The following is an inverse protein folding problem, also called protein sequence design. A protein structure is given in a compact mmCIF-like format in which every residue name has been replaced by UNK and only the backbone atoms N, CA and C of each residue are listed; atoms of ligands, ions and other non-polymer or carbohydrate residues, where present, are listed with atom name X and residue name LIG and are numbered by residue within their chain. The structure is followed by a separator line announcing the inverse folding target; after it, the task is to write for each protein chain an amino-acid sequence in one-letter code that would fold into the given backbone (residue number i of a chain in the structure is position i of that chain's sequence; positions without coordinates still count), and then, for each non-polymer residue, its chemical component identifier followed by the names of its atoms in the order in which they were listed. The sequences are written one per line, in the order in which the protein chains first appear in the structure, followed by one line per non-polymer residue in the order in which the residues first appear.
data_IF_566598305026
#
_entry.id   IF_566598305026
#
_cell.length_a   1.000
_cell.length_b   1.000
_cell.length_c   1.000
_cell.angle_alpha   90.00
_cell.angle_beta   90.00
_cell.angle_gamma   90.00
#
_symmetry.space_group_name_H-M   'P 1'
#
loop_
_entity.id
_entity.type
_entity.pdbx_description
1 polymer ?
#
# COMPACT_ATOMS: atom_id res chain seq x y z
N UNK A 1 -20.52 9.20 41.31
CA UNK A 1 -20.90 8.88 40.09
C UNK A 1 -19.66 8.34 39.50
N UNK A 2 -20.02 7.28 39.07
CA UNK A 2 -19.10 6.19 39.05
C UNK A 2 -18.37 5.93 37.32
N UNK A 3 -17.18 5.96 37.31
CA UNK A 3 -16.60 5.92 35.74
C UNK A 3 -16.40 4.86 35.15
N UNK A 4 -16.85 4.36 33.98
CA UNK A 4 -16.79 3.17 33.40
C UNK A 4 -15.46 2.39 33.67
N UNK A 5 -15.20 1.38 34.10
CA UNK A 5 -13.52 0.48 34.57
C UNK A 5 -13.87 -0.32 33.21
N UNK A 6 -12.07 -0.08 33.20
CA UNK A 6 -11.53 -0.59 31.75
C UNK A 6 -11.73 -2.53 31.85
N UNK A 7 -11.89 -2.95 31.00
CA UNK A 7 -12.07 -4.51 30.85
C UNK A 7 -10.13 -4.96 31.20
N UNK A 8 -9.75 -5.46 31.94
CA UNK A 8 -8.56 -6.27 32.13
C UNK A 8 -9.04 -7.79 32.14
N UNK A 9 -8.94 -8.12 31.00
CA UNK A 9 -8.85 -9.92 30.68
C UNK A 9 -7.65 -10.55 29.70
N UNK A 10 -6.78 -10.29 30.36
CA UNK A 10 -5.58 -11.74 29.63
C UNK A 10 -6.76 -12.86 29.73
N UNK A 11 -7.35 -13.29 29.10
CA UNK A 11 -8.37 -14.41 28.60
C UNK A 11 -7.41 -15.12 28.56
N UNK A 12 -6.99 -16.26 29.15
CA UNK A 12 -6.41 -17.70 28.50
C UNK A 12 -7.48 -18.30 26.96
N UNK A 13 -7.04 -18.21 26.03
CA UNK A 13 -7.96 -18.49 24.33
C UNK A 13 -7.74 -19.95 24.29
N UNK A 14 -8.99 -20.64 23.93
CA UNK A 14 -9.02 -21.83 24.02
C UNK A 14 -8.87 -22.53 22.40
N UNK A 15 -7.85 -22.73 21.75
CA UNK A 15 -7.43 -22.67 20.02
C UNK A 15 -8.68 -23.97 19.27
N UNK A 16 -9.45 -24.50 20.08
CA UNK A 16 -10.11 -25.50 19.78
C UNK A 16 -11.08 -25.21 19.15
N UNK A 17 -12.12 -23.80 19.06
CA UNK A 17 -13.28 -24.26 18.07
C UNK A 17 -13.61 -22.57 17.57
N UNK A 18 -12.93 -21.76 18.34
CA UNK A 18 -13.33 -19.94 17.86
C UNK A 18 -12.30 -19.44 17.25
N UNK A 19 -12.57 -17.92 16.31
CA UNK A 19 -12.09 -17.33 16.03
C UNK A 19 -11.24 -16.51 16.77
N UNK A 20 -10.31 -15.92 17.06
CA UNK A 20 -9.91 -15.32 17.80
C UNK A 20 -10.53 -13.71 18.12
N UNK A 21 -10.99 -13.43 19.32
CA UNK A 21 -12.02 -11.89 19.32
C UNK A 21 -11.54 -11.11 18.22
N UNK A 22 -11.83 -10.15 17.33
CA UNK A 22 -11.20 -8.77 16.38
C UNK A 22 -12.32 -7.51 16.93
N UNK A 23 -11.41 -6.50 17.15
CA UNK A 23 -12.26 -5.43 17.29
C UNK A 23 -12.01 -4.28 16.27
N UNK A 24 -12.43 -3.21 15.76
CA UNK A 24 -12.07 -2.48 15.31
C UNK A 24 -11.19 -1.97 15.30
N UNK A 25 -9.80 -1.06 14.90
CA UNK A 25 -8.81 -0.60 14.94
C UNK A 25 -9.27 0.99 15.29
N UNK A 26 -8.50 2.18 16.37
CA UNK A 26 -9.02 3.26 16.24
C UNK A 26 -8.63 3.81 15.26
N UNK A 27 -9.12 4.94 14.71
CA UNK A 27 -8.96 5.80 13.45
C UNK A 27 -8.47 7.31 13.44
N UNK A 28 -7.38 7.76 13.02
CA UNK A 28 -6.82 8.39 12.73
C UNK A 28 -6.41 9.41 11.79
N UNK A 29 -6.43 10.21 11.44
CA UNK A 29 -5.80 11.75 10.42
C UNK A 29 -4.97 12.47 10.19
N UNK A 30 -4.52 11.95 11.60
CA UNK A 30 -2.91 12.66 11.70
C UNK A 30 -1.85 11.76 12.57
N UNK A 31 -1.14 11.96 12.59
CA UNK A 31 0.15 11.97 13.85
C UNK A 31 -0.56 10.98 15.39
N UNK A 32 -0.55 10.31 15.66
CA UNK A 32 -0.68 9.40 16.86
C UNK A 32 0.26 9.05 17.92
N UNK A 33 0.01 8.78 18.88
CA UNK A 33 0.97 8.58 19.93
C UNK A 33 1.93 7.31 19.69
N UNK A 34 1.49 6.12 18.86
CA UNK A 34 2.25 5.01 18.91
C UNK A 34 3.18 5.59 17.80
N UNK A 35 2.74 6.39 16.46
CA UNK A 35 3.86 6.91 15.57
C UNK A 35 4.22 8.11 15.97
N UNK A 36 4.77 8.54 16.85
CA UNK A 36 5.04 9.68 17.08
C UNK A 36 6.77 10.08 16.68
N UNK A 37 6.94 10.65 16.20
CA UNK A 37 8.60 11.29 15.28
C UNK A 37 9.72 10.82 16.61
N UNK A 38 9.17 11.47 17.81
CA UNK A 38 9.82 11.05 19.08
C UNK A 38 10.58 9.81 19.48
N UNK A 39 9.50 8.58 18.98
CA UNK A 39 9.98 7.20 19.23
C UNK A 39 11.09 6.57 17.88
N UNK A 40 10.51 7.41 16.59
CA UNK A 40 11.79 6.63 15.73
C UNK A 40 12.87 7.38 15.19
N UNK A 41 13.05 8.33 15.93
CA UNK A 41 14.54 8.74 15.98
C UNK A 41 15.63 8.55 15.65
N UNK A 42 16.25 8.37 14.65
CA UNK A 42 17.28 7.88 14.65
C UNK A 42 17.14 6.46 13.98
N UNK A 43 16.15 5.63 14.42
CA UNK A 43 15.67 4.30 14.25
C UNK A 43 15.90 3.91 12.89
N UNK A 44 16.57 4.80 11.41
CA UNK A 44 16.83 4.33 10.10
C UNK A 44 18.21 4.66 9.71
N UNK A 45 18.83 4.93 11.15
CA UNK A 45 20.46 5.76 11.08
C UNK A 45 21.33 4.74 10.01
N UNK A 46 21.67 5.79 8.80
CA UNK A 46 22.49 4.99 8.09
C UNK A 46 21.73 4.03 6.94
N UNK A 47 20.27 4.01 7.17
CA UNK A 47 19.15 3.36 6.19
C UNK A 47 19.68 3.82 4.99
N UNK A 48 19.87 3.56 3.80
CA UNK A 48 19.82 3.84 2.49
C UNK A 48 17.94 3.70 1.88
N UNK A 49 17.37 4.67 1.60
CA UNK A 49 16.34 4.92 1.51
C UNK A 49 15.83 5.44 -0.17
N UNK A 50 15.16 4.74 -1.24
CA UNK A 50 15.06 5.10 -2.19
C UNK A 50 13.71 5.51 -2.41
N UNK A 51 12.98 7.02 -2.33
CA UNK A 51 11.63 7.34 -2.81
C UNK A 51 11.15 8.09 -4.37
N UNK A 52 10.29 7.44 -4.97
CA UNK A 52 10.02 7.55 -5.74
C UNK A 52 8.77 8.69 -5.95
N UNK A 53 8.84 9.28 -6.72
CA UNK A 53 7.93 10.87 -6.63
C UNK A 53 7.79 11.43 -6.08
N UNK A 54 9.36 12.26 -4.91
CA UNK A 54 9.42 12.90 -4.22
C UNK A 54 8.99 14.52 -4.09
N UNK A 55 8.53 14.92 -5.58
CA UNK A 55 8.45 16.23 -5.78
C UNK A 55 6.56 16.15 -5.17
N UNK A 56 5.71 15.40 -5.23
CA UNK A 56 4.31 15.56 -4.68
C UNK A 56 4.21 15.68 -3.30
N UNK A 57 2.95 16.03 -2.82
CA UNK A 57 3.03 16.38 -0.80
C UNK A 57 3.10 14.98 -0.63
N UNK A 58 2.76 13.53 -0.68
CA UNK A 58 2.85 12.72 -0.26
C UNK A 58 4.90 12.39 0.28
N UNK A 59 5.37 12.72 -1.59
CA UNK A 59 6.85 12.37 -1.39
C UNK A 59 7.55 13.21 -0.39
N UNK A 60 7.50 14.38 -0.44
CA UNK A 60 7.89 15.31 0.37
C UNK A 60 7.86 14.97 1.67
N UNK A 61 6.49 14.17 2.47
CA UNK A 61 6.28 13.80 3.72
C UNK A 61 6.95 12.97 3.92
N UNK A 62 6.79 11.86 3.39
CA UNK A 62 7.60 10.87 3.09
C UNK A 62 9.43 11.16 3.70
N UNK A 63 10.07 11.82 2.46
CA UNK A 63 10.98 12.44 2.66
C UNK A 63 11.81 13.07 4.59
N UNK A 64 10.79 14.01 4.70
CA UNK A 64 10.72 14.68 5.83
C UNK A 64 10.61 13.21 7.43
N UNK A 65 9.91 12.39 7.28
CA UNK A 65 9.79 11.20 8.32
C UNK A 65 10.86 10.59 8.28
N UNK A 66 11.33 9.90 7.11
CA UNK A 66 12.68 9.38 6.83
C UNK A 66 13.84 9.82 7.19
N UNK A 67 14.00 11.38 6.91
CA UNK A 67 14.94 12.67 7.37
C UNK A 67 14.66 12.00 9.06
N UNK A 68 13.67 12.56 10.14
CA UNK A 68 13.64 12.41 11.70
C UNK A 68 14.10 11.21 11.46
N UNK A 69 13.68 9.78 11.09
CA UNK A 69 14.50 8.66 11.27
C UNK A 69 15.99 8.35 11.15
N UNK A 70 16.71 9.15 10.32
CA UNK A 70 18.21 9.58 9.96
C UNK A 70 18.22 8.82 9.20
N UNK A 71 17.81 8.68 7.95
CA UNK A 71 17.66 7.62 6.76
C UNK A 71 18.87 8.75 5.71
N UNK A 72 19.62 7.48 5.16
CA UNK A 72 19.87 8.65 3.63
C UNK A 72 18.74 8.58 2.55
N UNK A 73 18.40 9.71 2.15
CA UNK A 73 17.87 9.44 1.35
C UNK A 73 18.22 10.09 -0.22
N UNK A 74 17.20 9.05 -1.14
CA UNK A 74 17.85 9.09 -2.56
C UNK A 74 15.83 9.50 -2.90
N UNK A 75 15.89 10.85 -3.36
CA UNK A 75 15.04 11.30 -3.91
C UNK A 75 14.55 11.12 -4.95
N UNK A 76 13.59 10.42 -5.79
CA UNK A 76 13.64 10.84 -7.63
C UNK A 76 12.51 11.42 -8.01
N UNK A 77 12.76 12.01 -9.02
CA UNK A 77 11.26 12.67 -9.86
C UNK A 77 11.88 12.41 -11.02
N UNK A 78 10.79 12.41 -12.00
CA UNK A 78 10.67 12.50 -13.39
C UNK A 78 10.58 13.60 -14.19
N UNK A 79 9.47 14.78 -14.15
CA UNK A 79 9.27 15.71 -14.91
C UNK A 79 10.19 17.20 -13.83
N UNK A 80 9.28 17.52 -12.79
CA UNK A 80 9.55 18.25 -11.56
C UNK A 80 10.47 17.75 -10.71
N UNK A 81 11.46 18.34 -10.50
CA UNK A 81 12.37 18.23 -9.48
C UNK A 81 11.65 18.71 -8.02
N UNK A 82 11.83 18.36 -6.63
CA UNK A 82 11.40 18.58 -5.53
C UNK A 82 12.11 19.95 -5.14
N UNK A 83 11.04 21.01 -4.76
CA UNK A 83 11.52 22.12 -3.93
C UNK A 83 13.10 21.98 -3.62
N UNK A 84 13.93 22.95 -3.88
CA UNK A 84 15.91 22.80 -3.47
C UNK A 84 15.53 23.18 -1.88
N UNK A 85 14.62 23.76 -1.37
CA UNK A 85 14.30 23.98 0.56
C UNK A 85 13.92 22.52 1.06
N UNK A 86 13.58 21.88 0.50
CA UNK A 86 13.27 20.02 0.68
C UNK A 86 14.58 19.39 1.29
N UNK A 87 15.82 19.52 0.41
CA UNK A 87 17.14 19.07 1.17
C UNK A 87 17.40 19.63 2.33
N UNK A 88 17.44 20.77 2.63
CA UNK A 88 18.00 21.32 3.67
C UNK A 88 16.86 21.10 4.91
N UNK A 89 15.60 20.82 4.65
CA UNK A 89 14.84 20.21 5.46
C UNK A 89 14.63 18.88 6.30
N UNK A 90 15.27 18.05 5.22
CA UNK A 90 15.22 16.93 5.49
C UNK A 90 17.30 16.79 6.18
N UNK A 91 18.01 17.45 5.87
CA UNK A 91 19.03 17.73 6.85
C UNK A 91 19.33 17.67 8.11
N UNK A 92 18.10 19.15 8.45
CA UNK A 92 17.87 19.86 9.92
C UNK A 92 16.96 18.75 10.31
N UNK A 93 16.35 18.07 9.51
CA UNK A 93 15.69 17.04 10.47
C UNK A 93 16.33 15.45 10.86
N UNK A 94 17.56 15.46 10.74
CA UNK A 94 18.36 14.42 10.72
C UNK A 94 18.70 13.50 10.02
N UNK A 95 18.64 13.65 8.46
CA UNK A 95 18.92 12.85 7.13
C UNK A 95 20.43 12.83 7.04
N UNK A 96 21.50 12.08 7.16
CA UNK A 96 23.17 12.33 6.98
C UNK A 96 23.19 12.42 5.70
N UNK A 97 22.38 12.14 4.42
CA UNK A 97 22.63 12.59 3.08
C UNK A 97 21.52 12.53 2.53
N UNK A 98 21.02 13.60 1.20
CA UNK A 98 19.96 13.61 0.57
C UNK A 98 20.21 14.05 -1.08
N UNK A 99 19.99 13.02 -1.55
CA UNK A 99 20.57 13.32 -3.21
C UNK A 99 19.40 13.07 -4.12
N UNK A 100 19.14 13.90 -4.82
CA UNK A 100 18.31 14.12 -5.92
C UNK A 100 18.91 13.21 -7.02
N UNK A 101 17.63 12.54 -7.92
CA UNK A 101 18.15 11.43 -9.37
C UNK A 101 16.78 11.55 -9.63
N UNK A 102 16.84 11.96 -11.06
CA UNK A 102 15.73 12.12 -12.30
C UNK A 102 16.06 10.55 -12.92
N UNK A 103 14.30 10.02 -12.35
CA UNK A 103 13.94 8.62 -12.58
C UNK A 103 12.57 8.73 -13.52
N UNK A 104 12.68 8.39 -14.48
CA UNK A 104 11.26 8.38 -15.48
C UNK A 104 10.56 6.72 -14.83
N UNK A 105 10.16 6.52 -13.71
CA UNK A 105 9.75 5.01 -13.26
C UNK A 105 8.83 3.85 -14.60
N UNK A 106 8.14 4.84 -15.41
CA UNK A 106 7.50 3.91 -16.51
C UNK A 106 8.09 3.49 -17.58
N UNK A 107 9.81 3.59 -17.22
CA UNK A 107 10.52 3.00 -17.88
C UNK A 107 11.23 2.14 -17.38
N UNK A 108 11.51 0.98 -17.91
CA UNK A 108 12.27 0.11 -17.42
C UNK A 108 14.06 0.72 -17.46
N UNK A 109 14.80 1.00 -18.13
CA UNK A 109 15.91 1.78 -18.30
C UNK A 109 16.02 3.11 -17.34
N UNK A 110 15.54 3.77 -17.29
CA UNK A 110 15.26 4.68 -15.96
C UNK A 110 15.05 4.09 -14.74
N UNK A 111 14.53 3.20 -14.36
CA UNK A 111 14.83 2.40 -13.37
C UNK A 111 16.08 1.45 -12.89
N UNK A 112 16.49 0.43 -14.24
CA UNK A 112 18.01 0.46 -14.29
C UNK A 112 19.04 1.48 -14.29
N UNK A 113 19.03 2.69 -14.79
CA UNK A 113 20.27 3.76 -14.25
C UNK A 113 19.82 4.42 -13.14
N UNK A 114 18.46 4.02 -12.27
CA UNK A 114 18.22 4.77 -11.01
C UNK A 114 18.91 3.85 -10.14
N UNK A 115 19.07 2.35 -10.12
CA UNK A 115 19.35 0.96 -8.87
C UNK A 115 20.52 1.06 -9.39
N UNK A 116 21.76 1.18 -10.28
CA UNK A 116 22.74 1.03 -10.74
C UNK A 116 23.59 2.17 -9.95
N UNK A 117 23.17 3.29 -10.20
CA UNK A 117 23.56 4.62 -9.96
C UNK A 117 23.38 4.59 -8.20
N UNK A 118 22.84 4.37 -7.59
CA UNK A 118 22.62 4.34 -6.07
C UNK A 118 23.06 3.22 -5.66
N UNK A 119 23.43 2.05 -6.08
CA UNK A 119 24.87 1.08 -5.50
C UNK A 119 25.97 1.56 -6.16
N UNK A 120 26.36 2.47 -6.85
CA UNK A 120 27.48 2.85 -7.01
C UNK A 120 27.90 3.86 -6.08
N UNK A 121 27.25 4.73 -5.58
CA UNK A 121 27.00 5.72 -5.10
C UNK A 121 27.00 5.39 -3.49
N UNK A 122 25.73 4.90 -2.71
CA UNK A 122 26.18 4.38 -1.39
C UNK A 122 26.02 3.43 -1.06
N UNK A 123 26.75 2.15 -2.03
CA UNK A 123 27.24 0.72 -2.09
C UNK A 123 25.84 -0.28 -1.55
N UNK A 124 24.59 0.14 -1.32
CA UNK A 124 23.83 -0.59 -0.97
C UNK A 124 22.46 0.40 -0.62
N UNK A 125 21.44 -0.30 -0.61
CA UNK A 125 19.97 -0.26 -0.65
C UNK A 125 19.35 -1.12 0.19
N UNK A 126 18.56 -0.38 1.55
CA UNK A 126 17.79 -0.92 2.51
C UNK A 126 16.28 -0.94 2.23
N UNK A 127 15.92 0.33 1.80
CA UNK A 127 14.07 0.67 1.71
C UNK A 127 14.05 1.52 0.40
N UNK A 128 13.22 0.45 -0.16
CA UNK A 128 12.23 1.61 -1.31
C UNK A 128 10.76 1.51 -1.07
N UNK A 129 10.34 2.68 -1.20
CA UNK A 129 9.18 3.66 -1.20
C UNK A 129 8.40 3.88 -2.64
N UNK A 130 7.56 2.83 -3.34
CA UNK A 130 7.52 3.58 -4.63
C UNK A 130 5.90 3.71 -4.16
N UNK A 131 6.40 5.70 -4.42
CA UNK A 131 5.16 6.45 -4.16
C UNK A 131 4.58 7.07 -5.48
N UNK A 132 5.82 6.88 -6.19
CA UNK A 132 5.39 7.74 -7.55
C UNK A 132 3.87 7.50 -7.97
N UNK A 133 2.96 7.43 -8.46
CA UNK A 133 1.87 7.56 -8.99
C UNK A 133 1.11 8.42 -10.22
N UNK A 134 0.52 8.42 -11.13
CA UNK A 134 -0.36 8.96 -11.95
C UNK A 134 -1.67 8.47 -11.69
N UNK A 135 -2.82 9.28 -12.57
CA UNK A 135 -4.45 9.42 -11.84
C UNK A 135 -4.69 9.99 -12.69
N UNK A 136 -5.46 9.93 -14.17
CA UNK A 136 -6.30 10.15 -15.00
C UNK A 136 -7.97 9.96 -15.33
N UNK A 137 -8.33 11.08 -14.99
CA UNK A 137 -9.97 11.38 -14.73
C UNK A 137 -10.71 10.56 -15.95
N UNK A 138 -11.34 9.68 -16.23
CA UNK A 138 -12.65 10.07 -17.41
C UNK A 138 -13.50 9.09 -17.52
N UNK A 139 -14.44 9.28 -18.60
CA UNK A 139 -15.39 8.32 -19.26
C UNK A 139 -14.63 7.21 -19.62
N UNK A 140 -14.62 6.01 -19.55
CA UNK A 140 -14.15 4.51 -20.20
C UNK A 140 -14.28 4.70 -21.31
N UNK A 141 -15.45 5.16 -21.70
CA UNK A 141 -15.62 5.30 -23.34
C UNK A 141 -14.81 6.02 -24.56
N UNK A 142 -14.58 7.09 -23.68
CA UNK A 142 -14.30 8.66 -24.26
C UNK A 142 -12.64 8.91 -23.75
N UNK A 143 -12.43 8.50 -22.74
CA UNK A 143 -10.78 8.25 -22.60
C UNK A 143 -9.91 8.16 -23.52
N UNK A 144 -8.74 8.71 -23.60
CA UNK A 144 -7.63 7.87 -24.50
C UNK A 144 -7.07 6.57 -24.17
N UNK A 145 -6.97 5.81 -24.85
CA UNK A 145 -6.30 4.37 -24.53
C UNK A 145 -4.86 4.90 -23.02
N UNK A 146 -4.25 5.56 -24.02
CA UNK A 146 -2.61 6.22 -23.79
C UNK A 146 -2.79 6.89 -22.02
N UNK A 147 -3.95 6.95 -21.58
CA UNK A 147 -3.99 7.66 -20.49
C UNK A 147 -4.35 6.18 -19.48
N UNK A 148 -4.61 4.92 -19.70
CA UNK A 148 -4.67 3.77 -19.00
C UNK A 148 -3.44 3.37 -19.02
N UNK A 149 -2.67 3.00 -20.39
CA UNK A 149 -1.56 2.37 -20.44
C UNK A 149 -0.40 3.43 -19.52
N UNK A 150 -0.80 4.79 -19.34
CA UNK A 150 0.61 5.41 -18.70
C UNK A 150 0.34 5.08 -17.25
N UNK A 151 -1.30 5.18 -16.94
CA UNK A 151 -1.37 4.48 -15.24
C UNK A 151 -0.77 3.46 -15.12
N UNK A 152 -1.29 2.28 -16.05
CA UNK A 152 -0.35 1.11 -15.89
C UNK A 152 1.35 1.06 -15.38
N UNK A 153 1.93 2.01 -16.33
CA UNK A 153 2.99 2.17 -16.34
C UNK A 153 3.67 2.74 -15.28
N UNK A 154 3.45 3.86 -14.52
CA UNK A 154 3.78 4.40 -13.63
C UNK A 154 3.32 3.85 -12.23
N UNK A 155 2.13 3.14 -12.17
CA UNK A 155 1.57 2.83 -10.63
C UNK A 155 2.10 1.65 -10.46
N UNK A 156 2.22 0.49 -11.64
CA UNK A 156 2.24 -0.92 -11.49
C UNK A 156 4.04 -1.40 -12.49
N UNK A 157 4.14 -0.82 -13.05
CA UNK A 157 5.42 -1.31 -14.03
C UNK A 157 6.54 -0.56 -13.28
N UNK A 158 6.21 0.92 -12.83
CA UNK A 158 7.53 1.12 -12.13
C UNK A 158 8.07 0.77 -10.71
N UNK A 159 6.87 0.12 -10.01
CA UNK A 159 6.95 -0.49 -8.64
C UNK A 159 7.66 -2.05 -9.18
N UNK A 160 6.88 -2.70 -10.37
CA UNK A 160 7.32 -4.08 -10.15
C UNK A 160 8.78 -3.76 -11.00
N UNK A 161 9.40 -3.06 -11.65
CA UNK A 161 10.78 -2.94 -12.04
C UNK A 161 11.97 -2.70 -11.09
N UNK A 162 11.47 -1.41 -9.92
CA UNK A 162 12.27 -1.15 -8.88
C UNK A 162 12.46 -2.35 -7.85
N UNK A 163 11.55 -2.98 -7.72
CA UNK A 163 11.22 -4.62 -6.60
C UNK A 163 11.84 -5.40 -7.54
N UNK A 164 11.89 -5.90 -9.06
CA UNK A 164 12.65 -6.56 -9.40
C UNK A 164 14.00 -6.40 -9.57
N UNK A 165 14.62 -5.40 -10.04
CA UNK A 165 15.97 -4.57 -9.98
C UNK A 165 16.52 -4.67 -7.95
N UNK A 166 15.92 -4.45 -7.07
CA UNK A 166 16.40 -4.71 -5.87
C UNK A 166 16.31 -5.83 -5.60
N UNK A 167 15.35 -6.76 -5.61
CA UNK A 167 15.23 -8.03 -5.02
C UNK A 167 16.40 -8.86 -4.65
N UNK A 168 17.43 -9.15 -6.48
CA UNK A 168 18.44 -9.84 -5.55
C UNK A 168 19.55 -9.23 -4.88
N UNK A 169 19.76 -8.08 -4.64
CA UNK A 169 20.32 -7.34 -3.71
C UNK A 169 19.89 -7.57 -2.52
N UNK A 170 18.37 -7.37 -2.02
CA UNK A 170 17.64 -7.81 -0.70
C UNK A 170 17.91 -9.12 -0.11
N UNK A 171 17.71 -10.16 -0.93
CA UNK A 171 18.14 -11.60 -0.82
C UNK A 171 19.52 -11.79 -0.22
N UNK A 172 20.51 -10.56 -1.28
CA UNK A 172 21.96 -11.51 -0.76
C UNK A 172 22.40 -10.54 0.57
N UNK A 173 21.82 -9.64 0.76
CA UNK A 173 22.22 -8.74 2.07
C UNK A 173 21.01 -9.21 3.63
N UNK A 174 20.32 -10.25 2.86
CA UNK A 174 19.19 -10.75 3.73
C UNK A 174 18.73 -9.92 4.59
N UNK A 175 18.20 -8.54 4.36
CA UNK A 175 17.40 -7.59 4.44
C UNK A 175 16.89 -6.55 3.23
N UNK A 176 15.80 -5.98 3.62
CA UNK A 176 15.14 -4.94 2.85
C UNK A 176 13.41 -5.06 3.17
N UNK A 177 13.51 -3.74 2.81
CA UNK A 177 11.88 -3.44 3.52
C UNK A 177 11.34 -2.45 1.82
N UNK A 178 9.99 -2.93 1.18
CA UNK A 178 9.31 -2.27 0.26
C UNK A 178 8.25 -1.95 1.09
N UNK A 179 8.30 -0.49 0.63
CA UNK A 179 6.40 0.10 0.62
C UNK A 179 6.11 0.59 -0.50
N UNK A 180 5.09 -0.10 -0.90
CA UNK A 180 3.82 0.41 -1.96
C UNK A 180 2.85 1.02 -1.87
N UNK A 181 2.69 2.30 -2.34
CA UNK A 181 1.89 2.95 -2.10
C UNK A 181 0.82 2.89 -2.97
N UNK A 182 -0.37 1.85 -2.56
CA UNK A 182 -1.17 1.78 -2.96
C UNK A 182 -2.44 2.61 -2.86
N UNK A 183 -3.49 2.18 -2.64
CA UNK A 183 -4.94 3.30 -2.74
C UNK A 183 -6.05 2.02 -1.93
N UNK A 184 -6.82 2.92 -1.29
CA UNK A 184 -8.26 2.01 -1.56
C UNK A 184 -8.85 2.02 -2.54
N UNK A 185 -8.27 2.94 -3.48
CA UNK A 185 -9.11 2.56 -4.60
C UNK A 185 -8.74 1.24 -5.47
N UNK A 186 -8.00 0.62 -4.66
CA UNK A 186 -7.11 -0.96 -5.58
C UNK A 186 -8.34 -1.83 -4.69
N UNK A 187 -9.62 -1.52 -3.86
CA UNK A 187 -9.93 -2.42 -3.15
C UNK A 187 -11.69 -2.13 -2.86
N UNK A 188 -11.87 -1.00 -3.79
CA UNK A 188 -13.46 -0.47 -4.08
C UNK A 188 -13.70 -0.44 -5.90
N UNK A 189 -14.51 -0.03 -6.73
CA UNK A 189 -14.59 0.61 -7.93
C UNK A 189 -14.87 1.93 -7.34
N UNK A 190 -14.00 2.67 -8.31
CA UNK A 190 -14.51 3.95 -8.08
C UNK A 190 -14.82 4.42 -10.20
N UNK A 191 -15.91 5.27 -10.33
CA UNK A 191 -16.08 5.73 -11.93
C UNK A 191 -15.37 6.84 -11.79
N UNK A 192 -14.81 6.44 -12.53
CA UNK A 192 -14.14 7.64 -14.02
C UNK A 192 -12.69 7.37 -13.74
N UNK A 193 -12.38 6.44 -12.46
CA UNK A 193 -10.66 6.06 -12.74
C UNK A 193 -10.32 4.91 -12.61
N UNK A 194 -10.76 3.82 -13.92
CA UNK A 194 -10.69 2.36 -14.70
C UNK A 194 -8.98 1.82 -14.26
N UNK A 195 -7.95 2.79 -14.86
CA UNK A 195 -6.73 2.69 -15.13
C UNK A 195 -6.32 2.71 -13.39
N UNK A 196 -6.44 3.30 -12.88
CA UNK A 196 -6.18 4.00 -11.64
C UNK A 196 -6.28 2.69 -10.43
N UNK A 197 -7.93 2.28 -10.64
CA UNK A 197 -8.29 1.45 -9.60
C UNK A 197 -7.63 -0.36 -10.00
N UNK A 198 -7.66 -0.52 -11.56
CA UNK A 198 -7.18 -1.45 -11.97
C UNK A 198 -5.49 -1.80 -11.63
N UNK A 199 -4.30 -0.57 -11.63
CA UNK A 199 -2.95 -0.56 -11.47
C UNK A 199 -3.08 -0.61 -9.85
N UNK A 200 -3.78 -0.07 -8.87
CA UNK A 200 -3.66 0.15 -7.80
C UNK A 200 -4.31 -1.24 -7.08
N UNK A 201 -5.15 -2.21 -7.74
CA UNK A 201 -5.18 -3.27 -7.31
C UNK A 201 -3.88 -4.62 -7.53
N UNK A 202 -3.69 -4.58 -8.64
CA UNK A 202 -2.56 -5.26 -9.40
C UNK A 202 -1.16 -4.89 -8.21
N UNK A 203 -1.50 -3.91 -7.80
CA UNK A 203 -0.27 -3.26 -6.89
C UNK A 203 -0.68 -4.10 -5.71
N UNK A 204 -1.38 -3.91 -5.09
CA UNK A 204 -1.69 -4.95 -3.92
C UNK A 204 -1.90 -6.10 -4.15
N UNK A 205 -1.58 -6.98 -4.96
CA UNK A 205 -1.82 -8.41 -5.17
C UNK A 205 -0.34 -8.72 -5.25
N UNK A 206 0.51 -7.80 -6.50
CA UNK A 206 1.46 -8.34 -6.41
C UNK A 206 2.26 -8.16 -5.53
N UNK A 207 2.40 -7.30 -4.38
CA UNK A 207 3.07 -7.18 -3.17
C UNK A 207 2.70 -8.57 -2.26
N UNK A 208 1.50 -8.96 -2.20
CA UNK A 208 1.72 -10.12 -1.51
C UNK A 208 2.13 -11.61 -2.01
N UNK A 209 2.00 -11.67 -3.78
CA UNK A 209 2.43 -12.50 -4.11
C UNK A 209 4.32 -12.74 -4.07
N UNK A 210 4.78 -11.47 -4.33
CA UNK A 210 6.00 -11.10 -4.00
C UNK A 210 6.55 -11.81 -2.60
N UNK A 211 5.88 -11.20 -1.56
CA UNK A 211 6.33 -11.29 -0.23
C UNK A 211 6.02 -13.08 -0.03
N UNK A 212 5.09 -13.94 -0.63
CA UNK A 212 4.93 -15.21 -0.48
C UNK A 212 6.04 -16.05 -0.63
N UNK A 213 6.56 -15.79 -2.18
CA UNK A 213 8.08 -15.85 -2.80
C UNK A 213 9.31 -16.02 -1.48
N UNK A 214 9.27 -14.71 -0.90
CA UNK A 214 10.05 -14.62 -0.01
C UNK A 214 10.10 -15.37 1.00
N UNK A 215 9.00 -15.26 1.81
CA UNK A 215 8.78 -16.52 2.82
C UNK A 215 9.02 -17.88 2.51
N UNK A 216 8.43 -18.40 0.90
CA UNK A 216 8.98 -19.49 0.68
C UNK A 216 10.53 -19.60 0.90
N UNK A 217 11.29 -18.54 0.40
CA UNK A 217 13.01 -18.77 0.55
C UNK A 217 13.14 -18.47 1.70
N UNK A 218 12.50 -18.32 2.96
CA UNK A 218 12.73 -18.45 4.38
C UNK A 218 13.30 -16.61 4.25
N UNK A 219 13.57 -16.00 3.86
CA UNK A 219 14.05 -14.41 3.93
C UNK A 219 12.86 -13.77 4.73
N UNK A 220 12.84 -13.84 6.00
CA UNK A 220 12.05 -13.21 6.97
C UNK A 220 12.69 -11.67 7.53
N UNK A 221 13.51 -11.07 6.92
CA UNK A 221 13.97 -10.05 7.22
C UNK A 221 13.59 -8.81 5.94
N UNK A 222 13.20 -9.44 5.21
CA UNK A 222 12.88 -8.78 3.52
C UNK A 222 11.76 -8.91 3.86
N UNK A 223 11.00 -7.50 3.43
CA UNK A 223 9.46 -7.26 4.14
C UNK A 223 8.57 -6.48 3.32
N UNK A 224 7.74 -6.83 2.41
CA UNK A 224 7.18 -5.83 1.45
C UNK A 224 5.48 -5.89 2.27
N UNK A 225 5.65 -4.19 1.87
CA UNK A 225 4.16 -3.87 2.68
C UNK A 225 2.99 -2.52 1.02
N UNK A 226 2.20 -3.20 1.08
CA UNK A 226 0.87 -2.37 -0.05
C UNK A 226 0.27 -1.12 1.17
N UNK A 227 -0.22 0.35 0.85
CA UNK A 227 -0.40 0.55 1.82
C UNK A 227 -1.61 1.69 1.04
N UNK A 228 -2.72 1.62 2.24
CA UNK A 228 -3.33 3.31 1.21
C UNK A 228 -2.71 4.29 2.44
N UNK A 229 -2.54 5.59 1.56
CA UNK A 229 -1.76 6.93 2.50
C UNK A 229 -2.76 7.38 3.46
N UNK A 230 -3.93 7.31 3.39
CA UNK A 230 -4.86 8.32 3.50
C UNK A 230 -5.44 9.52 2.58
N UNK A 231 -6.86 10.02 3.33
CA UNK A 231 -7.44 10.73 2.19
C UNK A 231 -6.44 11.94 1.94
N UNK A 232 -5.09 12.26 1.33
CA UNK A 232 -4.30 13.52 1.23
C UNK A 232 -4.58 14.44 0.15
N UNK A 233 -4.85 15.93 0.74
CA UNK A 233 -4.67 16.91 -0.75
C UNK A 233 -3.60 17.02 -1.31
N UNK A 234 -3.57 17.22 -2.33
CA UNK A 234 -2.78 16.98 -3.43
C UNK A 234 -2.76 17.31 -4.84
N UNK A 235 -1.86 17.88 -5.20
CA UNK A 235 -1.93 18.00 -6.71
C UNK A 235 -2.67 16.82 -7.83
N UNK A 236 -2.60 15.88 -7.41
CA UNK A 236 -3.50 14.63 -8.20
C UNK A 236 -4.82 14.84 -7.93
N UNK A 237 -4.86 15.34 -6.49
CA UNK A 237 -6.67 15.10 -5.91
C UNK A 237 -7.24 16.61 -6.34
N UNK A 238 -6.04 18.03 -6.40
CA UNK A 238 -6.57 18.86 -6.98
C UNK A 238 -6.55 19.04 -8.19
N UNK A 239 -5.82 18.66 -8.87
CA UNK A 239 -6.20 19.01 -10.23
C UNK A 239 -7.74 18.77 -11.05
N UNK A 240 -7.93 20.01 -11.97
CA UNK A 240 -8.79 20.67 -12.59
C UNK A 240 -9.73 19.74 -13.23
N UNK A 241 -9.20 18.34 -13.51
CA UNK A 241 -9.67 17.33 -13.88
C UNK A 241 -11.50 16.89 -13.25
N UNK A 242 -11.54 17.10 -11.72
CA UNK A 242 -12.48 16.23 -11.64
C UNK A 242 -14.00 17.60 -11.76
N UNK A 243 -13.31 18.87 -11.81
CA UNK A 243 -14.36 19.94 -12.06
C UNK A 243 -15.49 19.91 -12.96
N UNK A 244 -14.42 19.42 -14.14
CA UNK A 244 -15.57 19.23 -15.92
C UNK A 244 -16.44 18.37 -15.94
N UNK A 245 -15.68 17.56 -14.94
CA UNK A 245 -16.72 15.83 -14.69
C UNK A 245 -18.02 16.01 -13.92
N UNK A 246 -17.52 16.88 -12.79
CA UNK A 246 -18.91 17.01 -11.89
C UNK A 246 -19.71 17.85 -13.16
N UNK A 247 -19.43 19.03 -13.80
CA UNK A 247 -19.92 19.92 -14.68
C UNK A 247 -21.04 19.36 -15.74
N UNK A 248 -20.21 18.12 -16.06
CA UNK A 248 -21.05 17.26 -16.79
C UNK A 248 -22.78 16.57 -16.88
N UNK A 249 -22.71 16.42 -15.39
CA UNK A 249 -23.76 15.87 -14.98
C UNK A 249 -24.71 15.61 -13.34
N UNK A 250 -23.95 17.08 -13.02
CA UNK A 250 -25.15 17.70 -11.55
C UNK A 250 -26.10 18.78 -11.78
N UNK A 251 -26.56 18.89 -10.88
CA UNK A 251 -27.90 19.96 -11.02
C UNK A 251 -26.80 21.27 -10.04
N UNK A 252 -27.08 22.05 -9.95
CA UNK A 252 -26.22 23.33 -9.59
C UNK A 252 -26.62 23.55 -7.91
N UNK A 253 -27.17 23.24 -7.33
CA UNK A 253 -27.09 22.54 -5.91
C UNK A 253 -26.13 21.56 -5.33
N UNK A 254 -25.93 20.88 -6.21
CA UNK A 254 -24.45 19.81 -5.67
C UNK A 254 -23.24 20.20 -5.86
N UNK A 255 -23.32 21.35 -6.35
CA UNK A 255 -21.68 21.60 -6.35
C UNK A 255 -20.86 22.09 -4.77
N UNK A 256 -21.78 22.76 -3.89
CA UNK A 256 -21.47 23.08 -2.43
C UNK A 256 -21.52 21.55 -1.49
N UNK A 257 -22.20 21.06 -1.42
CA UNK A 257 -22.03 19.82 -1.17
C UNK A 257 -20.93 18.81 -1.04
N UNK A 258 -20.74 18.53 -2.98
CA UNK A 258 -19.79 17.84 -3.51
C UNK A 258 -18.44 18.89 -2.82
N UNK A 259 -18.22 19.31 -2.55
CA UNK A 259 -16.75 20.35 -2.16
C UNK A 259 -16.35 19.67 -0.88
N UNK A 260 -17.91 19.77 -0.23
CA UNK A 260 -18.04 19.72 1.48
C UNK A 260 -17.31 18.38 1.71
N UNK A 261 -17.66 17.80 0.98
CA UNK A 261 -18.30 16.06 0.86
C UNK A 261 -15.92 15.41 0.83
N UNK A 262 -15.47 16.33 -0.79
CA UNK A 262 -14.46 16.20 -1.29
C UNK A 262 -13.44 16.90 0.05
N UNK A 263 -14.14 17.55 0.74
CA UNK A 263 -12.90 18.29 2.16
C UNK A 263 -12.98 17.30 3.08
N UNK A 264 -13.83 16.49 2.89
CA UNK A 264 -13.85 15.50 4.55
C UNK A 264 -13.27 14.56 4.31
N UNK A 265 -13.05 14.11 2.93
CA UNK A 265 -12.65 12.74 2.28
C UNK A 265 -10.87 13.07 1.58
N UNK A 266 -10.56 14.48 1.89
CA UNK A 266 -8.65 14.59 1.85
C UNK A 266 -8.93 15.55 2.88
N UNK A 267 -8.44 15.31 4.15
CA UNK A 267 -8.17 15.82 5.37
C UNK A 267 -7.28 14.99 5.99
N UNK A 268 -6.68 13.84 5.36
CA UNK A 268 -5.62 13.07 6.17
C UNK A 268 -4.14 14.05 5.84
N UNK A 269 -3.77 14.00 7.03
CA UNK A 269 -2.07 14.67 7.20
C UNK A 269 -1.41 13.86 6.51
N UNK A 270 -0.30 14.07 5.48
CA UNK A 270 0.37 13.49 4.74
C UNK A 270 1.80 12.68 5.39
N UNK A 271 1.99 13.39 7.01
CA UNK A 271 2.81 12.71 8.26
C UNK A 271 2.58 11.22 8.40
N UNK A 272 1.03 11.02 8.61
CA UNK A 272 0.36 10.08 9.28
C UNK A 272 1.03 8.99 8.46
N UNK A 273 0.72 9.00 6.74
CA UNK A 273 0.98 8.02 5.83
C UNK A 273 2.78 7.79 6.17
N UNK A 274 3.65 8.87 6.16
CA UNK A 274 4.91 9.06 6.51
C UNK A 274 5.90 8.56 7.85
N UNK A 275 5.43 8.65 8.88
CA UNK A 275 5.29 8.00 10.32
C UNK A 275 4.98 6.55 10.01
N UNK A 276 3.83 6.24 9.53
CA UNK A 276 3.49 4.67 9.61
C UNK A 276 4.37 4.33 8.65
N UNK A 277 4.94 4.65 7.57
CA UNK A 277 5.81 4.01 6.63
C UNK A 277 7.45 3.56 7.50
N UNK A 278 7.51 4.88 8.33
CA UNK A 278 9.07 4.76 8.90
C UNK A 278 8.69 4.22 10.37
N UNK A 279 8.06 3.88 10.58
CA UNK A 279 7.33 2.32 11.29
C UNK A 279 7.31 1.29 11.00
N UNK A 280 6.65 0.81 9.87
CA UNK A 280 6.74 -0.61 9.32
C UNK A 280 8.03 -0.69 8.46
N UNK A 281 8.86 0.37 8.11
CA UNK A 281 10.63 0.10 7.70
C UNK A 281 11.32 -0.20 8.70
N UNK A 282 11.17 0.16 10.42
CA UNK A 282 11.90 -0.64 11.25
C UNK A 282 11.82 -2.18 11.19
N UNK A 283 10.62 -2.61 10.73
CA UNK A 283 10.52 -4.23 10.59
C UNK A 283 9.68 -4.65 12.23
N UNK A 284 8.78 -3.22 12.79
CA UNK A 284 8.20 -3.75 13.83
C UNK A 284 7.05 -4.76 13.99
N UNK A 285 6.23 -4.39 12.67
CA UNK A 285 4.89 -5.06 12.22
C UNK A 285 5.41 -6.87 10.73
N UNK A 286 6.96 -6.55 10.57
CA UNK A 286 7.24 -7.84 9.92
C UNK A 286 6.54 -9.08 10.11
N UNK A 287 6.30 -9.32 11.75
CA UNK A 287 5.99 -10.65 11.72
C UNK A 287 4.11 -11.15 11.40
N UNK A 288 3.33 -9.79 10.93
CA UNK A 288 2.25 -9.61 11.47
C UNK A 288 1.25 -9.65 10.39
N UNK A 289 2.27 -8.38 9.29
CA UNK A 289 2.01 -7.61 8.61
C UNK A 289 2.56 -7.54 7.29
N UNK A 290 3.76 -8.12 6.93
CA UNK A 290 4.43 -8.48 5.90
C UNK A 290 3.71 -8.82 4.94
N UNK A 291 3.85 -8.38 3.37
CA UNK A 291 2.50 -8.82 2.08
C UNK A 291 1.05 -8.37 2.75
N UNK A 292 0.89 -7.75 3.19
CA UNK A 292 -0.55 -7.44 3.56
C UNK A 292 -0.51 -5.84 2.86
N UNK A 293 -1.83 -5.64 2.89
CA UNK A 293 -2.13 -4.05 2.59
C UNK A 293 -2.92 -3.55 4.02
N UNK A 294 -2.26 -2.22 3.92
CA UNK A 294 -2.77 -1.74 5.27
C UNK A 294 -2.93 -0.26 5.52
N UNK A 295 -4.25 0.37 5.99
CA UNK A 295 -4.74 1.37 5.85
C UNK A 295 -3.93 2.56 6.80
N UNK A 296 -3.30 3.68 6.45
CA UNK A 296 -2.39 4.52 7.13
C UNK A 296 -3.61 4.89 8.44
N UNK A 297 -4.64 5.00 8.28
CA UNK A 297 -6.06 5.45 9.38
C UNK A 297 -6.13 5.01 10.08
N UNK A 298 -5.95 3.52 9.93
CA UNK A 298 -6.30 2.56 11.34
C UNK A 298 -4.92 2.56 12.19
N UNK A 299 -5.29 2.35 13.47
CA UNK A 299 -3.98 2.55 14.57
C UNK A 299 -3.23 1.17 14.20
N UNK A 300 -1.91 1.75 14.06
CA UNK A 300 -0.76 0.39 14.35
C UNK A 300 -0.76 -0.56 15.42
N UNK A 301 -0.97 0.53 16.85
CA UNK A 301 -0.47 -0.19 17.73
C UNK A 301 -1.92 -1.65 18.51
N UNK A 302 -2.75 -1.01 18.08
CA UNK A 302 -4.23 -1.53 18.12
C UNK A 302 -4.53 -2.87 16.62
N UNK A 303 -4.28 -3.16 15.72
CA UNK A 303 -3.74 -3.99 14.52
C UNK A 303 -2.91 -5.17 15.09
N UNK A 304 -1.44 -4.41 15.53
CA UNK A 304 -0.71 -5.59 15.92
C UNK A 304 -1.22 -5.99 17.08
N UNK A 305 -1.57 -5.54 18.46
CA UNK A 305 -2.35 -6.06 19.25
C UNK A 305 -3.38 -7.29 18.90
N UNK A 306 -3.88 -7.55 17.59
CA UNK A 306 -4.88 -8.26 17.29
C UNK A 306 -3.69 -9.36 15.80
N UNK A 307 -2.74 -9.83 16.55
CA UNK A 307 -1.64 -10.24 15.92
C UNK A 307 -1.77 -11.88 15.29
N UNK A 308 -2.71 -12.35 16.40
CA UNK A 308 -3.42 -13.67 16.29
C UNK A 308 -4.38 -13.98 15.32
N UNK A 309 -5.27 -12.75 15.61
CA UNK A 309 -6.64 -12.99 14.58
C UNK A 309 -6.32 -13.08 13.52
N UNK A 310 -4.56 -11.64 12.79
CA UNK A 310 -4.34 -11.34 11.57
C UNK A 310 -3.70 -12.64 10.99
N UNK A 311 -3.26 -13.64 11.80
CA UNK A 311 -2.10 -14.80 11.49
C UNK A 311 -3.37 -16.10 11.14
N UNK A 312 -3.89 -16.30 11.57
CA UNK A 312 -5.47 -16.72 11.79
C UNK A 312 -6.44 -16.75 10.86
N UNK A 313 -6.52 -15.86 10.00
CA UNK A 313 -7.39 -15.87 8.91
C UNK A 313 -6.76 -14.63 7.86
N UNK A 314 -6.16 -15.08 6.48
CA UNK A 314 -5.33 -15.01 5.66
C UNK A 314 -5.87 -13.82 5.15
N UNK A 315 -7.67 -13.70 4.80
CA UNK A 315 -7.94 -12.79 3.93
C UNK A 315 -8.46 -11.27 4.54
N UNK A 316 -8.00 -11.28 6.01
CA UNK A 316 -7.68 -9.85 6.71
C UNK A 316 -6.28 -9.12 6.30
N UNK A 317 -6.78 -7.52 5.85
CA UNK A 317 -5.66 -6.60 5.30
C UNK A 317 -5.01 -7.54 4.02
N UNK A 318 -5.81 -8.16 3.29
CA UNK A 318 -5.82 -9.04 1.84
C UNK A 318 -6.75 -8.65 1.22
N UNK A 319 -6.22 -8.39 -0.35
CA UNK A 319 -7.23 -8.44 -1.22
C UNK A 319 -7.89 -10.05 -1.74
N UNK A 320 -9.31 -9.85 -1.59
CA UNK A 320 -9.62 -11.52 -1.30
C UNK A 320 -11.10 -11.55 -2.41
N UNK A 321 -11.79 -12.26 -2.64
CA UNK A 321 -13.02 -12.74 -3.17
C UNK A 321 -14.33 -13.57 -2.54
N UNK A 322 -15.03 -13.47 -1.92
CA UNK A 322 -16.05 -13.96 -0.99
C UNK A 322 -17.62 -14.21 -2.07
N UNK A 323 -17.80 -15.95 -1.93
CA UNK A 323 -18.81 -16.21 -2.73
C UNK A 323 -19.64 -16.62 -1.60
N UNK A 324 -21.06 -16.76 -2.45
CA UNK A 324 -22.26 -17.03 -1.50
C UNK A 324 -22.29 -18.34 -0.67
N UNK A 325 -22.51 -18.49 0.32
CA UNK A 325 -22.01 -19.79 1.23
C UNK A 325 -21.34 -19.52 1.88
N UNK A 326 -20.66 -18.56 1.77
CA UNK A 326 -19.29 -18.31 2.72
C UNK A 326 -17.82 -19.08 2.20
N UNK A 327 -18.05 -19.53 0.86
CA UNK A 327 -17.12 -20.19 -0.17
C UNK A 327 -15.99 -18.70 -0.30
N UNK A 328 -14.70 -19.39 -0.08
CA UNK A 328 -13.63 -18.21 -0.46
C UNK A 328 -13.01 -18.76 -1.65
N UNK A 329 -12.55 -17.73 -2.44
CA UNK A 329 -11.86 -17.97 -3.54
C UNK A 329 -10.36 -18.57 -3.38
N UNK A 330 -10.36 -19.87 -3.51
CA UNK A 330 -9.10 -20.81 -3.88
C UNK A 330 -8.37 -21.03 -2.19
N UNK A 331 -9.06 -21.39 -1.05
CA UNK A 331 -8.58 -21.63 -0.44
C UNK A 331 -7.59 -22.43 -0.24
N UNK A 332 -6.44 -22.21 -0.52
CA UNK A 332 -5.11 -23.34 -0.50
C UNK A 332 -5.22 -23.79 1.12
N UNK A 333 -6.20 -24.08 1.56
CA UNK A 333 -6.34 -24.52 2.86
C UNK A 333 -5.87 -26.00 2.22
N UNK A 334 -4.89 -26.62 3.20
CA UNK A 334 -4.85 -28.15 2.98
C UNK A 334 -5.67 -28.85 3.30
N UNK A 335 -6.48 -29.35 2.67
CA UNK A 335 -7.03 -30.62 2.18
C UNK A 335 -8.38 -30.66 1.47
N UNK A 336 -8.73 -29.24 0.60
CA UNK A 336 -10.23 -29.66 -0.17
C UNK A 336 -9.47 -28.78 -1.66
N UNK A 337 -9.84 -30.20 -3.04
CA UNK A 337 -9.64 -29.77 -4.10
C UNK A 337 -10.23 -28.88 -4.48
N UNK A 338 -10.28 -27.59 -5.18
CA UNK A 338 -11.75 -26.73 -5.96
C UNK A 338 -12.34 -28.04 -6.46
N UNK A 339 -14.00 -27.80 -6.06
CA UNK A 339 -14.34 -28.93 -7.12
C UNK A 339 -14.93 -29.90 -5.78
N UNK A 340 -14.42 -30.13 -4.81
CA UNK A 340 -15.33 -31.22 -3.84
C UNK A 340 -16.35 -30.31 -2.91
N UNK A 341 -16.25 -29.35 -2.58
CA UNK A 341 -17.94 -29.11 -2.11
C UNK A 341 -19.11 -29.27 -2.66
N UNK A 342 -18.84 -28.99 -4.23
CA UNK A 342 -19.87 -29.17 -5.92
C UNK A 342 -20.01 -30.30 -5.61
N UNK A 343 -19.44 -31.38 -5.41
CA UNK A 343 -19.68 -32.97 -5.40
C UNK A 343 -20.72 -33.21 -4.10
N UNK A 344 -20.39 -32.50 -2.84
CA UNK A 344 -20.91 -33.19 -2.17
C UNK A 344 -22.98 -32.63 -1.72
N UNK A 345 -22.66 -30.92 -2.78
CA UNK A 345 -24.17 -30.55 -3.01
C UNK A 345 -24.84 -31.73 -4.59
N UNK A 346 -24.33 -31.82 -5.26
CA UNK A 346 -24.53 -33.08 -5.97
C UNK A 346 -24.75 -34.33 -5.70
N UNK A 347 -24.41 -34.65 -4.80
CA UNK A 347 -24.53 -36.17 -4.62
C UNK A 347 -26.14 -36.09 -3.49
N UNK A 348 -26.57 -34.92 -3.26
CA UNK A 348 -27.38 -34.97 -2.26
C UNK A 348 -29.14 -35.00 -3.33
N UNK A 349 -28.90 -34.48 -4.73
CA UNK A 349 -30.13 -34.06 -5.75
C UNK A 349 -29.56 -35.09 -7.05
N UNK A 350 -30.12 -36.52 -6.94
CA UNK A 350 -29.85 -37.56 -7.85
C UNK A 350 -30.46 -37.06 -9.22
N UNK A 351 -29.72 -36.81 -10.32
CA UNK A 351 -29.97 -36.54 -11.00
C UNK A 351 -28.78 -36.03 -12.45
N UNK A 352 -28.27 -36.89 -12.67
CA UNK A 352 -26.69 -36.65 -13.93
C UNK A 352 -28.13 -35.95 -15.40
N UNK A 353 -27.56 -35.09 -15.87
CA UNK A 353 -28.23 -35.04 -17.29
C UNK A 353 -26.76 -33.84 -17.58
N UNK A 354 -26.05 -34.50 -18.03
CA UNK A 354 -24.57 -33.90 -18.30
C UNK A 354 -25.14 -32.70 -19.93
N UNK A 355 -24.87 -31.95 -19.70
CA UNK A 355 -24.71 -30.64 -20.98
C UNK A 355 -24.06 -30.94 -21.71
N UNK A 356 -24.10 -31.33 -22.71
CA UNK A 356 -22.99 -30.91 -23.62
C UNK A 356 -23.11 -29.49 -24.44
N UNK A 357 -21.89 -28.77 -24.54
CA UNK A 357 -21.96 -27.63 -25.29
C UNK A 357 -21.66 -28.32 -26.65
N UNK A 358 -23.09 -27.85 -27.75
CA UNK A 358 -22.96 -28.52 -29.10
C UNK A 358 -21.33 -27.50 -29.85
N UNK A 359 -20.43 -28.02 -30.34
CA UNK A 359 -19.53 -27.53 -31.11
C UNK A 359 -18.39 -26.82 -30.29
N UNK A 360 -17.48 -27.56 -29.64
CA UNK A 360 -16.18 -27.22 -29.21
C UNK A 360 -15.93 -28.49 -29.67
#
# INVERSE_FOLDING_TARGET
MSGPSSPSSTGHWDSTTTKPPQFAPRSHNDVYPFILPKRFRGALKDKVTIITGSAGTIGQALAECFAVAGAKLVLTYNNTPPPTTLKERCVNLGASDVSFVKCNVAELKGCEDLVKQVLQTQGKVDILINNAGANSLGLFDTQPPEAFIHELAVNLHGPYYLMRLLLPHFKSQHSGCVLNIASRAGTVAIPYSTGYCASKAALINLTACVQKELDVDKLNDVHLYSLHPGGIKSVMTLTSQILPLLNLHPPPSTHSAFTQAFDTLYDDSPYLNGMTCVALATGLAKHVLRGKYVDVGQDLEDILAQAEAIKSDENLYALHTSFLGGLENGGTGAGEKPGDGLKKSAEAEGGKEGFEFPGF
#
